data_IF_004462779820
#
_entry.id   IF_004462779820
#
_cell.length_a   1.000
_cell.length_b   1.000
_cell.length_c   1.000
_cell.angle_alpha   90.00
_cell.angle_beta   90.00
_cell.angle_gamma   90.00
#
_symmetry.space_group_name_H-M   'P 1'
#
loop_
_entity.id
_entity.type
_entity.pdbx_description
1 polymer ?
#
# COMPACT_ATOMS: atom_id res chain seq x y z
N UNK A 1 37.30 11.20 39.67
CA UNK A 1 37.38 12.09 38.54
C UNK A 1 37.10 10.83 37.37
N UNK A 2 37.92 10.13 37.29
CA UNK A 2 37.73 8.96 36.62
C UNK A 2 36.67 7.66 36.43
N UNK A 3 36.22 7.61 37.96
CA UNK A 3 34.80 7.02 38.22
C UNK A 3 33.83 7.31 37.39
N UNK A 4 33.35 8.95 38.06
CA UNK A 4 32.47 9.74 37.44
C UNK A 4 32.33 9.88 35.72
N UNK A 5 34.13 9.60 35.01
CA UNK A 5 33.71 9.90 33.58
C UNK A 5 33.40 8.47 33.34
N UNK A 6 33.36 7.65 33.66
CA UNK A 6 33.32 6.08 33.19
C UNK A 6 31.52 5.49 33.44
N UNK A 7 31.01 6.37 34.46
CA UNK A 7 29.43 6.06 34.62
C UNK A 7 28.90 7.14 33.72
N UNK A 8 29.40 8.32 33.30
CA UNK A 8 28.72 9.12 32.59
C UNK A 8 28.75 8.58 30.89
N UNK A 9 29.83 8.19 30.86
CA UNK A 9 29.92 7.03 29.42
C UNK A 9 29.21 6.34 29.30
N UNK A 10 28.81 5.35 30.45
CA UNK A 10 28.15 4.00 30.55
C UNK A 10 27.06 4.59 30.22
N UNK A 11 26.70 5.79 31.00
CA UNK A 11 24.97 6.12 30.66
C UNK A 11 24.39 6.36 29.43
N UNK A 12 25.22 7.23 28.96
CA UNK A 12 25.57 7.59 27.45
C UNK A 12 25.54 6.75 26.32
N UNK A 13 26.22 5.73 26.79
CA UNK A 13 25.92 4.41 25.74
C UNK A 13 24.78 3.67 25.93
N UNK A 14 24.07 3.67 27.04
CA UNK A 14 22.46 3.35 27.52
C UNK A 14 21.51 3.78 27.09
N UNK A 15 21.51 5.14 26.98
CA UNK A 15 20.64 5.53 26.10
C UNK A 15 20.49 5.59 24.52
N UNK A 16 21.83 6.22 24.17
CA UNK A 16 22.01 5.90 22.88
C UNK A 16 21.79 4.28 22.22
N UNK A 17 21.61 3.30 23.11
CA UNK A 17 21.26 2.36 22.75
C UNK A 17 19.83 2.05 22.47
N UNK A 18 19.10 2.45 23.66
CA UNK A 18 18.01 2.38 23.89
C UNK A 18 17.26 3.00 22.81
N UNK A 19 17.77 4.67 22.98
CA UNK A 19 17.40 4.94 21.18
C UNK A 19 17.18 4.26 19.92
N UNK A 20 18.49 3.83 19.57
CA UNK A 20 18.62 2.91 18.43
C UNK A 20 17.67 1.88 18.23
N UNK A 21 17.41 1.20 19.27
CA UNK A 21 16.37 -0.11 19.36
C UNK A 21 14.85 0.81 18.81
N UNK A 22 14.89 1.74 19.34
CA UNK A 22 13.54 2.23 19.38
C UNK A 22 13.59 3.35 17.66
N UNK A 23 14.57 3.47 17.16
CA UNK A 23 14.71 3.64 16.10
C UNK A 23 14.64 2.55 15.11
N UNK A 24 15.47 1.98 15.54
CA UNK A 24 15.15 0.22 14.77
C UNK A 24 13.85 -0.33 14.45
N UNK A 25 12.65 -0.26 15.51
CA UNK A 25 11.59 -0.71 15.54
C UNK A 25 10.90 0.39 14.47
N UNK A 26 10.56 1.77 14.40
CA UNK A 26 10.61 3.03 13.61
C UNK A 26 10.18 2.82 12.11
N UNK A 27 12.07 1.52 11.91
CA UNK A 27 12.22 1.87 10.09
C UNK A 27 11.93 0.14 9.76
N UNK A 28 10.67 0.29 9.27
CA UNK A 28 9.98 -0.55 8.11
C UNK A 28 9.17 -0.10 7.53
N UNK A 29 9.54 1.81 7.01
CA UNK A 29 8.60 2.48 6.31
C UNK A 29 8.84 1.94 5.03
N UNK A 30 9.45 2.22 4.21
CA UNK A 30 9.64 2.05 3.29
C UNK A 30 9.07 0.87 2.43
N UNK A 31 7.87 0.54 2.59
CA UNK A 31 7.04 -0.36 1.52
C UNK A 31 7.44 0.28 0.41
N UNK A 32 8.27 -0.08 -0.40
CA UNK A 32 8.37 0.04 -2.14
C UNK A 32 6.85 -0.33 -2.45
N UNK A 33 6.55 1.29 -3.44
CA UNK A 33 5.33 0.89 -4.12
C UNK A 33 5.21 0.20 -5.28
N UNK A 34 6.15 -0.35 -5.91
CA UNK A 34 6.68 -1.16 -6.83
C UNK A 34 6.34 -2.95 -6.21
N UNK A 35 6.27 -2.80 -5.24
CA UNK A 35 5.71 -3.88 -4.47
C UNK A 35 4.30 -4.75 -4.87
N UNK A 36 3.56 -3.54 -5.22
CA UNK A 36 1.92 -3.39 -5.66
C UNK A 36 1.79 -3.83 -6.91
N UNK A 37 2.63 -3.57 -7.59
CA UNK A 37 2.57 -4.60 -9.06
C UNK A 37 1.87 -5.56 -9.17
N UNK A 38 0.82 -5.93 -10.03
CA UNK A 38 0.15 -7.13 -9.61
C UNK A 38 -0.54 -8.01 -8.81
N UNK A 39 -0.55 -7.43 -7.61
CA UNK A 39 -1.23 -7.19 -6.61
C UNK A 39 -3.23 -7.20 -6.78
N UNK A 40 -3.75 -7.72 -6.03
CA UNK A 40 -5.01 -7.96 -5.90
C UNK A 40 -5.42 -6.82 -5.05
N UNK A 41 -6.44 -6.05 -5.09
CA UNK A 41 -7.29 -5.10 -4.05
C UNK A 41 -9.00 -5.06 -4.50
N UNK A 42 -8.92 -4.08 -3.59
CA UNK A 42 -10.84 -4.36 -3.30
C UNK A 42 -11.01 -2.59 -3.72
N UNK A 43 -11.79 -1.87 -4.79
CA UNK A 43 -12.60 -0.84 -4.81
C UNK A 43 -13.15 -0.25 -3.82
N UNK A 44 -12.33 0.93 -2.81
CA UNK A 44 -12.96 1.42 -1.62
C UNK A 44 -14.13 2.79 -2.27
N UNK A 45 -13.80 3.60 -3.14
CA UNK A 45 -14.24 4.44 -3.76
C UNK A 45 -14.23 3.88 -5.38
N UNK A 46 -15.32 4.11 -6.06
CA UNK A 46 -15.78 4.00 -7.36
C UNK A 46 -14.93 4.63 -8.04
N UNK A 47 -14.56 3.94 -9.44
CA UNK A 47 -13.23 4.27 -10.39
C UNK A 47 -14.21 4.88 -11.59
N UNK A 48 -13.95 5.77 -11.69
CA UNK A 48 -14.73 6.18 -13.21
C UNK A 48 -13.63 6.13 -14.20
N UNK A 49 -14.91 5.47 -15.26
CA UNK A 49 -14.04 4.94 -16.40
C UNK A 49 -13.80 5.79 -17.17
N UNK A 50 -12.98 4.95 -18.27
CA UNK A 50 -11.69 6.19 -19.55
C UNK A 50 -11.24 7.42 -18.40
N UNK A 51 -10.21 6.61 -17.59
CA UNK A 51 -9.24 7.95 -16.84
C UNK A 51 -10.11 9.17 -16.40
N UNK A 52 -11.57 8.97 -16.73
CA UNK A 52 -12.41 10.25 -16.38
C UNK A 52 -11.64 11.13 -15.02
N UNK A 53 -11.41 10.46 -14.04
CA UNK A 53 -11.42 10.90 -12.90
C UNK A 53 -10.59 10.06 -11.69
N UNK A 54 -10.40 10.22 -10.42
CA UNK A 54 -9.42 9.35 -9.71
C UNK A 54 -10.56 8.83 -8.66
N UNK A 55 -10.30 7.30 -8.60
CA UNK A 55 -11.14 6.54 -7.40
C UNK A 55 -10.05 5.65 -6.46
N UNK A 56 -10.62 5.74 -5.78
CA UNK A 56 -9.41 4.44 -4.20
C UNK A 56 -9.32 3.50 -3.94
N UNK A 57 -8.71 2.51 -4.08
CA UNK A 57 -8.22 1.32 -3.60
C UNK A 57 -7.73 0.78 -2.24
N UNK A 58 -7.91 0.03 -1.74
CA UNK A 58 -7.14 -0.90 -0.50
C UNK A 58 -6.62 -2.40 -1.28
N UNK A 59 -5.62 -1.70 -1.42
CA UNK A 59 -4.46 -2.70 -1.60
C UNK A 59 -3.47 -2.84 -0.72
N UNK A 60 -2.67 -4.40 -0.27
CA UNK A 60 -1.84 -4.80 0.60
C UNK A 60 -0.43 -4.22 0.27
N UNK A 61 0.43 -3.51 0.94
CA UNK A 61 1.53 -2.83 0.74
C UNK A 61 2.33 -3.77 1.74
N UNK A 62 2.89 -4.52 1.57
CA UNK A 62 4.09 -5.13 2.58
C UNK A 62 2.86 -5.97 3.63
N UNK A 63 2.80 -5.31 4.67
CA UNK A 63 1.89 -6.18 5.65
C UNK A 63 0.99 -5.24 6.63
N UNK A 64 0.66 -4.23 5.62
CA UNK A 64 -0.12 -3.06 5.93
C UNK A 64 -1.33 -3.04 4.79
N UNK A 65 -2.67 -2.93 4.75
CA UNK A 65 -3.54 -2.36 3.91
C UNK A 65 -3.18 -0.94 4.01
N UNK A 66 -2.99 -0.90 2.60
CA UNK A 66 -3.26 1.03 2.29
C UNK A 66 -4.20 1.09 1.32
N UNK A 67 -5.11 2.68 1.63
CA UNK A 67 -5.56 3.12 0.48
C UNK A 67 -4.52 4.26 -0.27
N UNK A 68 -4.92 3.52 -1.71
CA UNK A 68 -4.11 3.74 -3.07
C UNK A 68 -4.94 4.17 -3.63
N UNK A 69 -4.51 5.85 -4.34
CA UNK A 69 -5.21 6.43 -5.55
C UNK A 69 -5.35 5.72 -7.24
N UNK A 70 -6.33 4.92 -7.52
CA UNK A 70 -6.23 4.32 -8.90
C UNK A 70 -7.58 4.98 -9.91
N UNK A 71 -7.14 4.94 -10.86
CA UNK A 71 -7.52 4.84 -12.31
C UNK A 71 -7.26 3.74 -13.13
N UNK A 72 -8.68 3.32 -14.43
CA UNK A 72 -9.07 2.81 -14.93
C UNK A 72 -9.13 3.06 -16.40
N UNK A 73 -8.97 2.61 -17.44
CA UNK A 73 -9.10 2.69 -18.71
C UNK A 73 -10.51 2.24 -19.52
N UNK A 74 -10.76 0.65 -18.96
CA UNK A 74 -12.08 0.68 -18.95
C UNK A 74 -13.15 1.07 -18.54
N UNK A 75 -14.23 0.76 -18.07
CA UNK A 75 -15.90 0.94 -17.93
C UNK A 75 -15.25 1.55 -16.07
N UNK A 76 -16.88 1.96 -15.41
CA UNK A 76 -16.30 2.57 -14.03
C UNK A 76 -16.72 0.76 -13.30
N UNK A 77 -15.73 1.35 -12.49
CA UNK A 77 -15.52 0.06 -11.37
C UNK A 77 -16.05 0.69 -10.13
N UNK A 78 -17.34 0.08 -9.46
CA UNK A 78 -18.11 0.44 -8.52
C UNK A 78 -17.39 -0.51 -7.10
N UNK A 79 -17.44 0.57 -6.31
CA UNK A 79 -17.04 0.41 -4.82
C UNK A 79 -17.53 -1.21 -4.41
N UNK A 80 -16.46 -2.05 -3.85
CA UNK A 80 -16.52 -3.66 -3.20
C UNK A 80 -16.14 -4.25 -4.55
N UNK A 81 -15.78 -4.10 -5.43
CA UNK A 81 -15.26 -4.68 -6.64
C UNK A 81 -13.85 -5.22 -6.49
N UNK A 82 -13.24 -6.25 -6.73
CA UNK A 82 -12.10 -6.87 -6.59
C UNK A 82 -11.46 -6.17 -7.78
N UNK A 83 -10.11 -5.67 -8.11
CA UNK A 83 -9.37 -5.17 -9.04
C UNK A 83 -7.87 -5.65 -9.16
N UNK A 84 -6.97 -5.63 -10.18
CA UNK A 84 -6.04 -6.09 -10.14
C UNK A 84 -5.04 -4.70 -10.43
N UNK A 85 -3.93 -4.79 -9.86
CA UNK A 85 -3.50 -3.43 -10.52
C UNK A 85 -1.84 -3.76 -11.61
N UNK A 86 -2.09 -2.95 -12.42
CA UNK A 86 -1.28 -3.49 -13.79
C UNK A 86 -0.35 -2.11 -13.99
N UNK A 87 -0.39 -1.52 -13.45
CA UNK A 87 0.80 -0.21 -13.51
C UNK A 87 1.13 0.60 -11.89
N UNK A 88 2.17 1.05 -11.93
CA UNK A 88 2.32 2.26 -10.84
C UNK A 88 2.80 3.49 -11.76
N UNK A 89 1.54 4.85 -11.79
CA UNK A 89 2.19 5.33 -12.47
C UNK A 89 3.01 6.31 -11.20
N UNK A 90 3.46 7.28 -12.20
CA UNK A 90 4.19 8.77 -11.26
C UNK A 90 2.95 9.18 -10.59
N UNK A 91 3.30 9.62 -9.19
CA UNK A 91 2.45 10.11 -8.24
C UNK A 91 1.59 9.36 -7.20
N UNK A 92 1.89 8.11 -7.25
CA UNK A 92 1.22 7.22 -6.41
C UNK A 92 -0.49 6.80 -7.22
N UNK A 93 -0.47 6.67 -8.26
CA UNK A 93 -1.88 6.59 -8.82
C UNK A 93 -1.54 5.26 -9.62
N UNK A 94 -2.41 4.37 -9.28
CA UNK A 94 -2.34 2.52 -9.66
C UNK A 94 -2.88 2.84 -10.72
N UNK A 95 -2.72 2.30 -11.94
CA UNK A 95 -3.38 1.92 -12.89
C UNK A 95 -4.04 0.22 -12.62
N UNK A 96 -5.48 0.40 -12.67
CA UNK A 96 -6.04 -1.00 -12.36
C UNK A 96 -7.02 -1.50 -12.93
N UNK A 97 -7.50 -2.99 -13.35
CA UNK A 97 -8.31 -3.83 -14.21
C UNK A 97 -9.15 -4.22 -13.51
N UNK A 98 -10.49 -4.49 -14.11
CA UNK A 98 -11.53 -5.41 -13.14
C UNK A 98 -10.80 -6.57 -13.21
N UNK A 99 -10.42 -7.70 -12.20
CA UNK A 99 -10.49 -8.75 -11.62
C UNK A 99 -11.45 -9.64 -12.51
N UNK A 100 -10.84 -10.91 -12.67
CA UNK A 100 -11.31 -11.66 -13.37
C UNK A 100 -12.24 -12.31 -12.84
N UNK A 101 -12.91 -11.96 -11.61
CA UNK A 101 -14.31 -12.72 -11.11
C UNK A 101 -15.34 -12.00 -11.81
N UNK A 102 -15.26 -11.00 -12.54
CA UNK A 102 -16.36 -10.22 -13.77
C UNK A 102 -16.92 -10.63 -14.43
N UNK A 103 -15.66 -11.42 -15.17
CA UNK A 103 -16.17 -12.96 -16.58
C UNK A 103 -17.06 -13.81 -15.55
N UNK A 104 -17.01 -14.50 -15.01
CA UNK A 104 -17.67 -15.13 -13.96
C UNK A 104 -19.16 -14.93 -14.24
N UNK A 105 -19.59 -13.84 -13.26
CA UNK A 105 -21.26 -13.28 -13.14
C UNK A 105 -22.14 -13.22 -14.71
N UNK A 106 -21.41 -13.47 -15.30
CA UNK A 106 -22.24 -12.77 -17.39
C UNK A 106 -22.07 -14.19 -17.90
N UNK A 107 -21.18 -14.99 -17.41
CA UNK A 107 -21.63 -16.68 -18.20
C UNK A 107 -23.00 -17.81 -17.12
N UNK A 108 -22.94 -16.94 -16.06
CA UNK A 108 -24.04 -17.59 -15.35
C UNK A 108 -25.65 -17.31 -14.95
N UNK A 109 -25.34 -15.77 -15.39
CA UNK A 109 -26.81 -15.26 -15.61
C UNK A 109 -27.80 -15.21 -16.81
N UNK A 110 -26.91 -16.12 -17.93
CA UNK A 110 -27.69 -16.06 -19.40
C UNK A 110 -28.07 -17.98 -19.75
N UNK A 111 -28.26 -18.45 -18.20
CA UNK A 111 -29.10 -19.52 -18.58
C UNK A 111 -29.98 -19.99 -17.18
#
# INVERSE_FOLDING_TARGET
VTLAFFSGLAAMLVVAYMLYLFAKLGQSGSVDMDSVLFESGTVYLTIPGKRKGIGKINVKVGNSIKEVRAVTEGQAIQTGKKVRVIEVMKGNILLVEPGQELLLERENSSK
#
